data_IF_158032111329
#
_entry.id   IF_158032111329
#
_cell.length_a   1.000
_cell.length_b   1.000
_cell.length_c   1.000
_cell.angle_alpha   90.00
_cell.angle_beta   90.00
_cell.angle_gamma   90.00
#
_symmetry.space_group_name_H-M   'P 1'
#
loop_
_entity.id
_entity.type
_entity.pdbx_description
1 polymer ?
#
# COMPACT_ATOMS: atom_id res chain seq x y z
N UNK A 1 -22.84 -22.77 82.38
CA UNK A 1 -21.31 -22.53 81.80
C UNK A 1 -22.73 -21.74 80.44
N UNK A 2 -23.26 -20.75 80.42
CA UNK A 2 -23.05 -19.42 80.58
C UNK A 2 -22.61 -18.98 79.45
N UNK A 3 -22.86 -18.32 78.71
CA UNK A 3 -24.14 -16.89 79.02
C UNK A 3 -24.57 -16.36 77.16
N UNK A 4 -25.63 -16.09 76.74
CA UNK A 4 -25.71 -14.51 77.20
C UNK A 4 -26.08 -14.29 75.57
N UNK A 5 -27.51 -13.41 75.31
CA UNK A 5 -27.96 -12.93 74.65
C UNK A 5 -28.19 -11.58 74.19
N UNK A 6 -29.03 -10.71 73.60
CA UNK A 6 -28.75 -9.90 72.21
C UNK A 6 -28.32 -8.52 72.34
N UNK A 7 -28.40 -8.07 71.05
CA UNK A 7 -28.37 -6.61 71.01
C UNK A 7 -28.16 -6.16 69.54
N UNK A 8 -29.01 -5.73 68.28
CA UNK A 8 -29.35 -5.12 67.51
C UNK A 8 -29.21 -3.71 67.22
N UNK A 9 -28.79 -3.33 66.30
CA UNK A 9 -29.12 -2.05 66.07
C UNK A 9 -28.94 -1.40 64.54
N UNK A 10 -30.20 -0.86 64.11
CA UNK A 10 -30.78 0.17 63.59
C UNK A 10 -29.86 0.20 61.76
N UNK A 11 -30.94 0.52 60.62
CA UNK A 11 -30.73 1.39 59.42
C UNK A 11 -30.51 2.64 59.80
N UNK A 12 -29.96 3.11 58.90
CA UNK A 12 -29.97 4.71 58.50
C UNK A 12 -29.95 4.83 57.01
N UNK A 13 -30.75 5.88 56.45
CA UNK A 13 -30.11 5.84 54.82
C UNK A 13 -29.97 7.33 54.72
N UNK A 14 -28.87 7.38 53.82
CA UNK A 14 -28.33 8.32 53.34
C UNK A 14 -26.75 8.57 52.46
N UNK A 15 -27.02 8.14 51.60
CA UNK A 15 -25.37 8.41 50.56
C UNK A 15 -25.92 8.70 49.42
N UNK A 16 -25.67 9.75 48.76
CA UNK A 16 -25.69 10.49 47.48
C UNK A 16 -25.14 9.96 46.81
N UNK A 17 -25.29 9.10 45.84
CA UNK A 17 -23.91 8.42 44.93
C UNK A 17 -24.14 9.96 43.65
N UNK A 18 -22.49 10.84 44.11
CA UNK A 18 -22.14 11.73 42.92
C UNK A 18 -22.10 10.90 41.97
N UNK A 19 -22.76 12.37 40.80
CA UNK A 19 -21.88 11.76 39.21
C UNK A 19 -20.97 11.34 38.91
N UNK A 20 -20.79 10.01 38.75
CA UNK A 20 -19.73 8.89 38.08
C UNK A 20 -19.25 10.43 36.36
N UNK A 21 -18.68 11.12 36.46
CA UNK A 21 -17.86 11.60 35.41
C UNK A 21 -17.10 10.71 34.91
N UNK A 22 -17.13 10.09 34.08
CA UNK A 22 -16.92 9.01 33.25
C UNK A 22 -15.86 9.81 31.95
N UNK A 23 -14.69 10.11 33.04
CA UNK A 23 -13.37 11.19 32.23
C UNK A 23 -12.97 9.86 31.33
N UNK A 24 -13.94 10.24 29.42
CA UNK A 24 -12.80 9.19 28.58
C UNK A 24 -12.08 9.89 28.30
N UNK A 25 -10.65 8.56 28.51
CA UNK A 25 -9.27 9.13 28.30
C UNK A 25 -9.35 8.67 26.72
N UNK A 26 -8.85 9.99 25.96
CA UNK A 26 -8.77 10.62 24.96
C UNK A 26 -7.07 9.71 24.88
N UNK A 27 -6.45 8.45 24.52
CA UNK A 27 -5.67 8.16 23.49
C UNK A 27 -6.04 8.82 22.23
N UNK A 28 -5.03 9.40 22.06
CA UNK A 28 -4.36 10.27 20.71
C UNK A 28 -3.73 9.17 19.84
N UNK A 29 -4.16 8.39 19.35
CA UNK A 29 -3.78 7.48 18.06
C UNK A 29 -2.57 8.33 17.83
N UNK A 30 -0.99 7.54 17.67
CA UNK A 30 -0.37 8.38 17.03
C UNK A 30 -0.34 8.29 15.61
N UNK A 31 -0.06 8.88 14.72
CA UNK A 31 0.06 8.97 13.68
C UNK A 31 0.69 8.43 12.72
N UNK A 32 1.12 7.13 13.03
CA UNK A 32 1.69 6.22 12.09
C UNK A 32 2.88 6.67 10.63
N UNK A 33 3.75 6.69 10.45
CA UNK A 33 4.31 6.94 9.30
C UNK A 33 4.75 5.63 8.32
N UNK A 34 3.81 5.40 7.27
CA UNK A 34 3.41 4.49 6.26
C UNK A 34 4.30 5.39 5.14
N UNK A 35 5.07 3.92 4.11
CA UNK A 35 5.63 4.18 3.09
C UNK A 35 5.09 3.60 1.79
N UNK A 36 4.31 4.40 1.05
CA UNK A 36 2.98 3.62 0.12
C UNK A 36 4.43 3.40 -1.06
N UNK A 37 4.36 2.44 -1.65
CA UNK A 37 5.17 2.35 -3.44
C UNK A 37 4.50 2.59 -4.02
N UNK A 38 4.71 3.34 -5.27
CA UNK A 38 4.00 3.96 -5.95
C UNK A 38 4.22 3.20 -7.62
N UNK A 39 3.37 3.09 -8.20
CA UNK A 39 3.44 2.41 -9.08
C UNK A 39 3.05 3.45 -10.73
N UNK A 40 2.45 3.93 -10.57
CA UNK A 40 2.04 5.07 -11.17
C UNK A 40 1.08 6.31 -10.61
N UNK A 41 0.66 7.51 -11.03
CA UNK A 41 -0.22 9.11 -9.99
C UNK A 41 -1.22 8.31 -10.31
N UNK A 42 -1.93 7.82 -11.55
CA UNK A 42 -3.36 7.10 -11.23
C UNK A 42 -3.87 6.54 -10.17
N UNK A 43 -2.80 5.76 -9.78
CA UNK A 43 -3.03 4.47 -9.06
C UNK A 43 -2.78 5.09 -7.79
N UNK A 44 -2.02 5.74 -7.15
CA UNK A 44 -2.15 6.92 -5.99
C UNK A 44 -3.21 7.05 -5.25
N UNK A 45 -4.50 7.56 -6.46
CA UNK A 45 -5.11 8.82 -5.93
C UNK A 45 -5.94 8.70 -4.55
N UNK A 46 -6.30 6.92 -5.21
CA UNK A 46 -7.09 6.16 -3.83
C UNK A 46 -6.76 5.95 -2.44
N UNK A 47 -5.69 4.91 -2.82
CA UNK A 47 -4.79 4.76 -1.53
C UNK A 47 -4.35 5.53 -0.82
N UNK A 48 -3.69 6.79 -1.11
CA UNK A 48 -3.49 7.87 -0.48
C UNK A 48 -4.64 8.70 0.29
N UNK A 49 -5.53 8.46 -0.03
CA UNK A 49 -6.65 9.41 0.42
C UNK A 49 -7.36 8.00 1.80
N UNK A 50 -7.58 6.84 1.35
CA UNK A 50 -7.73 6.07 2.06
C UNK A 50 -6.65 6.19 3.52
N UNK A 51 -5.51 5.56 3.19
CA UNK A 51 -4.44 5.80 4.36
C UNK A 51 -4.05 6.97 4.88
N UNK A 52 -4.85 8.52 4.49
CA UNK A 52 -4.35 9.28 5.32
C UNK A 52 -6.08 9.76 6.59
N UNK A 53 -7.32 9.06 5.54
CA UNK A 53 -8.32 8.89 6.41
C UNK A 53 -7.93 8.20 7.73
N UNK A 54 -7.43 6.73 7.45
CA UNK A 54 -7.03 6.31 8.35
C UNK A 54 -6.04 6.49 9.28
N UNK A 55 -5.43 8.00 9.38
CA UNK A 55 -4.72 8.44 10.29
C UNK A 55 -3.03 8.59 10.07
N UNK A 56 -3.10 7.91 8.83
CA UNK A 56 -1.17 8.29 8.60
C UNK A 56 -0.66 9.06 8.23
N UNK A 57 0.41 8.93 8.53
CA UNK A 57 1.53 9.96 7.68
C UNK A 57 2.19 9.46 6.40
N UNK A 58 1.13 9.80 5.31
CA UNK A 58 1.83 8.95 4.32
C UNK A 58 3.03 9.46 3.28
N UNK A 59 4.23 8.76 3.22
CA UNK A 59 4.53 9.03 2.26
C UNK A 59 5.15 7.87 1.24
N UNK A 60 5.46 8.85 -0.51
CA UNK A 60 5.40 7.89 -1.73
C UNK A 60 6.83 7.57 -1.86
N UNK A 61 7.27 6.18 -2.62
CA UNK A 61 8.72 5.96 -2.96
C UNK A 61 7.91 5.21 -4.57
N UNK A 62 8.44 6.17 -5.50
CA UNK A 62 8.91 5.89 -6.56
C UNK A 62 9.64 4.78 -6.89
N UNK A 63 9.37 3.45 -7.19
CA UNK A 63 10.65 2.57 -7.57
C UNK A 63 10.01 1.43 -8.54
N UNK A 64 10.33 1.40 -9.73
CA UNK A 64 9.64 0.38 -10.77
C UNK A 64 10.64 0.32 -11.69
N UNK A 65 11.91 -0.60 -11.78
CA UNK A 65 12.44 -1.13 -12.27
C UNK A 65 12.29 -1.68 -13.44
N UNK A 66 11.12 -2.08 -13.53
CA UNK A 66 10.29 -3.06 -14.53
C UNK A 66 9.86 -2.35 -15.54
N UNK A 67 9.60 -0.73 -15.71
CA UNK A 67 8.89 0.05 -16.36
C UNK A 67 10.14 0.76 -17.81
N UNK A 68 9.77 0.24 -18.88
CA UNK A 68 10.44 0.50 -20.16
C UNK A 68 9.48 0.57 -21.43
N UNK A 69 9.89 1.43 -22.45
CA UNK A 69 11.06 1.58 -22.44
C UNK A 69 11.54 3.32 -21.69
N UNK A 70 12.43 3.78 -21.29
CA UNK A 70 12.53 4.64 -20.55
C UNK A 70 11.89 6.47 -20.40
N UNK A 71 11.25 6.50 -21.77
CA UNK A 71 10.12 7.45 -22.12
C UNK A 71 9.03 7.16 -21.23
N UNK A 72 8.23 6.09 -21.07
CA UNK A 72 7.24 5.27 -20.21
C UNK A 72 7.47 5.74 -19.02
N UNK A 73 8.91 5.24 -18.62
CA UNK A 73 8.94 5.93 -16.73
C UNK A 73 9.22 7.40 -16.72
N UNK A 74 9.91 7.93 -17.64
CA UNK A 74 9.66 9.51 -17.71
C UNK A 74 8.86 9.88 -17.33
N UNK A 75 7.64 9.57 -18.10
CA UNK A 75 6.14 9.98 -18.14
C UNK A 75 5.29 9.68 -16.72
N UNK A 76 5.33 8.40 -16.32
CA UNK A 76 5.07 8.09 -14.91
C UNK A 76 5.87 9.05 -14.12
N UNK A 77 6.99 8.95 -14.27
CA UNK A 77 7.65 10.44 -12.92
C UNK A 77 7.19 11.59 -12.89
N UNK A 78 6.97 12.26 -14.11
CA UNK A 78 6.71 13.33 -14.35
C UNK A 78 5.15 13.43 -13.81
N UNK A 79 4.26 12.64 -14.14
CA UNK A 79 3.25 12.51 -13.60
C UNK A 79 2.97 12.50 -12.29
N UNK A 80 3.71 11.54 -11.56
CA UNK A 80 3.73 11.23 -10.04
C UNK A 80 4.22 12.80 -9.58
N UNK A 81 5.31 13.21 -10.14
CA UNK A 81 5.88 14.56 -9.43
C UNK A 81 4.58 15.72 -9.46
N UNK A 82 3.90 16.04 -10.29
CA UNK A 82 2.98 16.77 -10.76
C UNK A 82 1.93 16.33 -9.69
N UNK A 83 1.18 15.35 -9.65
CA UNK A 83 0.30 15.17 -8.87
C UNK A 83 0.33 15.02 -7.07
N UNK A 84 1.86 14.46 -7.13
CA UNK A 84 2.37 14.86 -5.49
C UNK A 84 2.72 15.99 -4.92
N UNK A 85 3.11 16.80 -5.49
CA UNK A 85 2.98 18.62 -5.41
C UNK A 85 1.67 19.07 -5.06
N UNK A 86 1.21 18.70 -6.04
CA UNK A 86 -0.92 19.06 -5.47
C UNK A 86 -0.91 18.43 -4.59
N UNK A 87 -0.93 17.39 -3.97
CA UNK A 87 -1.21 16.32 -2.19
C UNK A 87 -0.42 17.05 -1.79
N UNK A 88 0.78 17.72 -1.78
CA UNK A 88 1.59 17.51 -0.53
C UNK A 88 2.17 16.56 -0.24
N UNK A 89 2.22 15.28 -1.29
CA UNK A 89 3.02 13.90 -0.77
C UNK A 89 4.44 14.32 -0.93
N UNK A 90 5.38 13.69 0.19
CA UNK A 90 6.77 13.73 -0.62
C UNK A 90 7.08 12.20 -0.67
N UNK A 91 8.09 12.45 -1.84
CA UNK A 91 8.08 11.30 -2.81
C UNK A 91 9.31 11.19 -2.74
N UNK A 92 10.01 9.88 -2.82
CA UNK A 92 11.26 9.53 -2.87
C UNK A 92 11.01 8.78 -4.23
N UNK A 93 12.46 8.52 -4.80
CA UNK A 93 12.80 7.97 -5.94
C UNK A 93 14.30 7.64 -6.13
N UNK A 94 14.72 6.50 -6.82
CA UNK A 94 16.25 6.61 -7.14
C UNK A 94 16.80 7.18 -8.36
N UNK A 95 17.91 8.16 -8.61
CA UNK A 95 18.52 8.42 -9.19
C UNK A 95 19.09 7.27 -10.57
N UNK A 96 18.56 6.27 -10.98
CA UNK A 96 18.83 5.32 -11.19
C UNK A 96 17.94 4.84 -12.31
N UNK A 97 18.10 4.15 -13.34
CA UNK A 97 17.24 3.67 -14.05
C UNK A 97 17.66 1.55 -14.29
N UNK A 98 17.35 0.79 -13.34
CA UNK A 98 17.96 -0.70 -13.02
C UNK A 98 17.09 -1.27 -14.00
N UNK A 99 17.01 -1.12 -15.25
CA UNK A 99 16.29 -2.17 -16.10
C UNK A 99 17.13 -3.39 -16.25
N UNK A 100 18.33 -3.59 -15.93
CA UNK A 100 19.30 -4.52 -16.02
C UNK A 100 18.85 -5.90 -14.77
N UNK A 101 18.97 -4.81 -13.58
CA UNK A 101 18.29 -5.74 -12.31
C UNK A 101 17.01 -6.60 -12.47
N UNK A 102 15.70 -6.16 -13.32
CA UNK A 102 14.40 -6.34 -13.93
C UNK A 102 14.66 -7.45 -14.44
N UNK A 103 15.72 -7.14 -15.69
CA UNK A 103 15.53 -8.24 -16.51
C UNK A 103 16.56 -9.53 -16.23
N UNK A 104 17.61 -9.46 -15.36
CA UNK A 104 17.90 -10.73 -14.65
C UNK A 104 17.34 -11.18 -13.92
N UNK A 105 16.08 -10.84 -13.54
CA UNK A 105 15.51 -11.57 -12.82
C UNK A 105 14.70 -12.38 -13.26
N UNK A 106 14.11 -11.82 -14.64
CA UNK A 106 12.92 -12.77 -15.01
C UNK A 106 13.17 -13.61 -16.43
N UNK A 107 14.49 -13.38 -17.11
CA UNK A 107 14.98 -14.10 -18.09
C UNK A 107 15.24 -15.38 -17.51
N UNK A 108 14.63 -16.44 -18.61
CA UNK A 108 14.41 -18.01 -18.03
C UNK A 108 13.86 -18.37 -16.83
N UNK A 109 12.21 -16.82 -16.67
CA UNK A 109 11.51 -16.83 -16.47
C UNK A 109 10.23 -16.46 -16.64
N UNK A 110 9.62 -15.94 -17.65
CA UNK A 110 9.51 -15.16 -18.00
C UNK A 110 7.63 -15.23 -17.90
N UNK A 111 7.36 -16.51 -17.76
CA UNK A 111 5.84 -17.07 -17.63
C UNK A 111 5.18 -17.17 -16.34
N UNK A 112 6.75 -16.49 -15.43
CA UNK A 112 6.24 -16.21 -13.64
C UNK A 112 6.88 -14.59 -13.29
N UNK A 113 7.04 -14.08 -14.38
CA UNK A 113 7.61 -12.63 -14.81
C UNK A 113 7.29 -12.16 -13.36
N UNK A 114 5.76 -11.53 -13.11
CA UNK A 114 5.24 -11.00 -12.23
C UNK A 114 5.34 -10.94 -10.43
N UNK A 115 5.68 -12.41 -10.55
CA UNK A 115 6.37 -12.90 -8.75
C UNK A 115 7.25 -12.21 -8.41
N UNK A 116 8.65 -12.42 -9.96
CA UNK A 116 9.76 -11.57 -9.76
C UNK A 116 9.85 -9.99 -9.30
N UNK A 117 8.99 -9.25 -10.20
CA UNK A 117 8.64 -7.84 -10.49
C UNK A 117 7.73 -7.56 -9.38
N UNK A 118 7.13 -8.20 -8.76
CA UNK A 118 6.56 -7.69 -7.29
C UNK A 118 7.11 -7.76 -6.26
N UNK A 119 8.11 -8.82 -5.98
CA UNK A 119 9.13 -9.39 -4.96
C UNK A 119 10.38 -8.03 -4.90
N UNK A 120 10.50 -7.84 -6.41
CA UNK A 120 11.59 -6.53 -6.42
C UNK A 120 10.96 -5.36 -6.30
N UNK A 121 9.83 -4.85 -6.00
CA UNK A 121 9.42 -3.44 -6.26
C UNK A 121 9.55 -3.39 -4.28
N UNK A 122 8.31 -4.52 -3.96
CA UNK A 122 8.27 -4.67 -2.87
C UNK A 122 9.52 -4.60 -1.71
N UNK A 123 10.32 -5.48 -2.20
CA UNK A 123 11.46 -5.25 -1.33
C UNK A 123 12.38 -4.23 -1.39
N UNK A 124 12.75 -3.32 -2.56
CA UNK A 124 13.16 -2.08 -2.61
C UNK A 124 12.35 -0.73 -1.71
N UNK A 125 11.25 -0.83 -1.42
CA UNK A 125 10.82 -0.34 -0.62
C UNK A 125 10.40 -0.67 0.91
N UNK A 126 10.49 -2.04 0.87
CA UNK A 126 10.68 -2.31 2.55
C UNK A 126 11.89 -1.96 2.80
N UNK A 127 13.00 -2.02 2.26
CA UNK A 127 14.48 -1.54 2.21
C UNK A 127 14.11 -0.25 2.68
N UNK A 128 14.16 0.56 1.62
CA UNK A 128 14.13 2.01 1.79
C UNK A 128 13.06 2.19 3.15
N UNK A 129 11.90 1.68 3.13
CA UNK A 129 10.88 2.29 4.72
C UNK A 129 11.66 1.73 5.83
N UNK A 130 12.39 1.07 5.89
CA UNK A 130 13.33 0.31 7.40
C UNK A 130 14.41 1.35 7.05
N UNK A 131 14.85 1.81 5.86
CA UNK A 131 16.10 2.99 6.36
C UNK A 131 15.15 3.95 6.99
N UNK A 132 14.59 4.52 6.52
CA UNK A 132 13.43 6.02 6.95
C UNK A 132 13.04 5.71 7.89
N UNK A 133 12.72 5.30 8.62
CA UNK A 133 11.88 4.80 9.95
C UNK A 133 10.66 4.71 10.29
N UNK A 134 10.05 4.08 9.38
CA UNK A 134 8.77 4.02 8.54
C UNK A 134 8.00 2.97 9.73
N UNK A 135 6.44 2.96 9.95
CA UNK A 135 6.33 1.57 11.03
C UNK A 135 5.69 0.73 10.25
N UNK A 136 5.31 1.49 8.72
CA UNK A 136 5.38 -0.11 8.11
C UNK A 136 5.53 0.80 5.92
N UNK A 137 4.89 -0.74 5.40
CA UNK A 137 5.17 -0.62 3.89
C UNK A 137 3.77 -1.05 3.07
N UNK A 138 3.55 -0.41 2.25
CA UNK A 138 2.49 -0.73 1.58
C UNK A 138 2.73 -0.58 -0.39
N UNK A 139 1.69 -0.97 -1.24
CA UNK A 139 1.86 -0.54 -2.62
C UNK A 139 0.53 -0.25 -2.73
N UNK A 140 0.62 0.96 -4.23
CA UNK A 140 -0.47 0.94 -4.99
C UNK A 140 -0.87 -0.17 -5.85
N UNK A 141 -0.08 -0.86 -6.15
CA UNK A 141 -0.23 -2.23 -6.75
C UNK A 141 -1.51 -2.68 -6.48
N UNK A 142 -2.07 -2.93 -5.24
CA UNK A 142 -3.55 -3.37 -4.70
C UNK A 142 -4.54 -2.78 -5.05
N UNK A 143 -4.28 -1.00 -5.44
CA UNK A 143 -5.59 -0.55 -6.22
C UNK A 143 -5.84 -1.55 -7.57
N UNK A 144 -4.95 -1.86 -8.34
CA UNK A 144 -5.28 -2.60 -9.82
C UNK A 144 -6.37 -3.98 -9.84
N UNK A 145 -7.08 -3.78 -10.37
CA UNK A 145 -8.36 -5.13 -10.85
C UNK A 145 -7.37 -6.04 -11.76
N UNK A 146 -6.03 -5.46 -12.66
CA UNK A 146 -5.72 -6.58 -13.13
C UNK A 146 -4.33 -7.29 -12.83
N UNK A 147 -3.93 -6.99 -11.56
CA UNK A 147 -2.66 -7.35 -10.95
C UNK A 147 -3.23 -8.43 -9.89
N UNK A 148 -2.46 -9.49 -9.77
CA UNK A 148 -2.41 -10.77 -8.93
C UNK A 148 -2.48 -10.17 -7.50
N UNK A 149 -3.68 -10.35 -7.24
CA UNK A 149 -3.95 -9.60 -5.33
C UNK A 149 -2.81 -10.53 -4.01
N UNK A 150 -4.04 -11.86 -4.44
CA UNK A 150 -3.38 -12.71 -3.29
C UNK A 150 -1.32 -12.80 -3.62
N UNK A 151 -1.46 -13.08 -4.87
CA UNK A 151 0.41 -13.16 -4.92
C UNK A 151 0.98 -11.92 -4.62
N UNK A 152 0.43 -10.59 -4.57
CA UNK A 152 1.16 -9.50 -4.54
C UNK A 152 1.24 -9.70 -2.69
N UNK A 153 0.09 -10.05 -2.24
CA UNK A 153 -0.40 -10.23 -0.38
C UNK A 153 0.74 -11.23 0.06
N UNK A 154 0.92 -12.14 -0.35
CA UNK A 154 2.01 -13.08 0.09
C UNK A 154 3.41 -12.59 -0.22
N UNK A 155 3.66 -12.35 -1.36
CA UNK A 155 4.77 -11.56 -1.23
C UNK A 155 4.98 -10.59 -0.32
N UNK A 156 4.13 -9.32 -0.34
CA UNK A 156 4.48 -8.32 0.29
C UNK A 156 4.47 -8.73 2.05
N UNK A 157 3.63 -9.86 2.51
CA UNK A 157 3.78 -10.80 3.92
C UNK A 157 5.17 -11.17 3.97
N UNK A 158 5.82 -12.17 2.88
CA UNK A 158 7.14 -12.92 3.10
C UNK A 158 8.35 -11.72 2.91
N UNK A 159 8.53 -10.61 2.25
CA UNK A 159 9.27 -9.15 2.54
C UNK A 159 9.21 -8.48 3.51
N UNK A 160 7.67 -8.55 4.48
CA UNK A 160 7.71 -8.12 5.90
C UNK A 160 8.30 -9.02 6.88
N UNK A 161 8.42 -10.20 6.86
CA UNK A 161 9.36 -11.33 7.48
C UNK A 161 11.10 -11.10 6.87
N UNK A 162 11.16 -11.43 5.90
CA UNK A 162 12.34 -11.00 5.76
C UNK A 162 13.56 -9.67 5.89
N UNK A 163 12.33 -8.40 6.03
CA UNK A 163 13.09 -7.00 6.15
C UNK A 163 13.11 -6.54 7.90
N UNK A 164 11.73 -7.35 8.41
CA UNK A 164 11.39 -7.24 9.87
C UNK A 164 10.91 -5.51 9.85
N UNK A 165 9.42 -5.33 8.46
CA UNK A 165 8.93 -3.96 8.69
C UNK A 165 7.30 -4.53 8.33
N UNK A 166 6.82 -3.89 8.89
CA UNK A 166 5.43 -4.84 8.50
C UNK A 166 4.82 -4.19 7.61
N UNK A 167 4.49 -5.09 6.52
CA UNK A 167 3.37 -4.66 5.78
C UNK A 167 1.99 -4.47 5.36
N UNK A 168 1.49 -3.24 5.28
CA UNK A 168 0.51 -2.82 5.84
C UNK A 168 -1.19 -3.40 4.43
N UNK A 169 -1.21 -4.80 4.41
CA UNK A 169 -2.15 -4.60 3.35
C UNK A 169 -3.51 -4.23 3.16
N UNK A 170 -3.82 -3.89 2.17
CA UNK A 170 -4.94 -2.98 1.94
C UNK A 170 -5.58 -3.18 0.40
N UNK A 171 -7.01 -3.84 0.68
CA UNK A 171 -7.55 -4.14 -1.13
C UNK A 171 -8.17 -3.02 -1.36
N UNK A 172 -7.51 -2.18 -2.50
CA UNK A 172 -7.92 -0.74 -2.21
C UNK A 172 -9.18 -0.37 -3.98
N UNK A 173 -9.42 -2.27 -4.35
CA UNK A 173 -9.76 -2.01 -5.62
C UNK A 173 -11.24 -1.72 -5.39
N UNK A 174 -12.13 -1.39 -4.66
CA UNK A 174 -13.69 -0.90 -4.42
C UNK A 174 -13.41 0.85 -4.86
N UNK A 175 -12.49 1.58 -4.93
CA UNK A 175 -11.89 2.63 -5.24
C UNK A 175 -11.85 3.06 -6.66
N UNK A 176 -11.07 1.64 -7.57
CA UNK A 176 -11.20 1.81 -8.75
C UNK A 176 -11.50 2.70 -9.57
N UNK A 177 -13.04 2.71 -9.20
CA UNK A 177 -13.95 3.90 -10.54
C UNK A 177 -13.91 4.82 -9.75
N UNK A 178 -13.95 4.97 -8.74
CA UNK A 178 -13.30 6.94 -8.40
C UNK A 178 -12.30 7.29 -8.71
N UNK A 179 -10.82 6.55 -8.69
CA UNK A 179 -9.77 6.88 -8.91
C UNK A 179 -9.55 7.09 -10.59
N UNK A 180 -10.81 6.19 -11.35
CA UNK A 180 -10.19 6.46 -12.97
C UNK A 180 -10.82 7.64 -13.26
N UNK A 181 -12.24 7.80 -12.39
CA UNK A 181 -13.11 9.55 -12.72
C UNK A 181 -12.05 10.60 -12.17
N UNK A 182 -11.24 10.27 -11.28
CA UNK A 182 -10.64 11.52 -10.62
C UNK A 182 -9.42 11.35 -11.78
N UNK A 183 -8.91 10.75 -12.27
CA UNK A 183 -7.35 10.70 -13.26
C UNK A 183 -7.45 11.57 -14.58
N UNK A 184 -9.46 11.29 -15.00
CA UNK A 184 -9.38 11.81 -16.00
C UNK A 184 -9.74 13.29 -15.97
N UNK A 185 -10.51 13.92 -14.99
CA UNK A 185 -11.02 15.04 -14.03
C UNK A 185 -9.62 15.73 -14.23
N UNK A 186 -8.34 15.38 -13.94
CA UNK A 186 -6.80 15.83 -13.65
C UNK A 186 -6.14 15.74 -14.47
N UNK A 187 -6.96 15.36 -16.41
CA UNK A 187 -5.64 15.02 -17.40
C UNK A 187 -4.86 14.09 -17.11
N UNK A 188 -4.73 13.70 -16.01
CA UNK A 188 -3.63 12.65 -16.14
C UNK A 188 -2.96 11.75 -16.88
N UNK A 189 -1.38 11.31 -17.32
CA UNK A 189 -1.31 10.39 -18.37
C UNK A 189 -1.82 9.33 -17.64
N UNK A 190 -2.11 7.90 -18.28
CA UNK A 190 -2.68 6.77 -18.21
C UNK A 190 -1.95 5.88 -19.23
N UNK A 191 -1.85 5.10 -18.01
CA UNK A 191 -0.64 4.23 -18.92
C UNK A 191 -1.76 2.63 -19.27
N UNK A 192 -1.39 1.98 -20.92
CA UNK A 192 -2.31 1.11 -21.00
C UNK A 192 -1.78 -0.40 -20.70
N UNK A 193 -0.65 -0.43 -20.05
CA UNK A 193 -0.01 -1.76 -19.58
C UNK A 193 0.78 -1.47 -18.18
N UNK A 194 1.33 -1.95 -17.76
CA UNK A 194 2.35 -2.48 -16.22
C UNK A 194 3.69 -2.04 -16.45
N UNK A 195 4.16 -1.76 -17.88
CA UNK A 195 5.04 -0.84 -17.95
C UNK A 195 6.46 -2.17 -18.26
N UNK A 196 5.96 -2.92 -17.98
CA UNK A 196 7.18 -4.13 -18.43
C UNK A 196 7.31 -4.92 -20.14
N UNK A 197 8.55 -5.18 -20.49
CA UNK A 197 8.64 -5.75 -21.82
C UNK A 197 8.07 -6.69 -22.88
N UNK A 198 7.15 -7.62 -21.84
CA UNK A 198 6.79 -8.91 -21.69
C UNK A 198 5.04 -8.25 -22.03
N UNK A 199 4.82 -7.53 -20.81
CA UNK A 199 3.39 -6.82 -21.41
C UNK A 199 3.29 -6.06 -22.42
N UNK A 200 4.22 -4.91 -22.41
CA UNK A 200 4.38 -4.84 -24.22
C UNK A 200 4.12 -5.85 -25.23
N UNK A 201 4.85 -6.63 -25.32
CA UNK A 201 5.03 -7.28 -26.08
C UNK A 201 3.42 -8.34 -26.02
N UNK A 202 2.99 -8.29 -25.05
CA UNK A 202 1.36 -9.17 -25.54
C UNK A 202 0.65 -8.16 -25.82
N UNK A 203 0.75 -7.08 -25.62
CA UNK A 203 -0.46 -6.06 -26.34
C UNK A 203 -0.27 -5.83 -27.84
N UNK A 204 0.54 -6.17 -28.28
CA UNK A 204 1.28 -6.13 -30.47
C UNK A 204 1.26 -7.46 -30.57
N UNK A 205 2.03 -8.11 -29.84
CA UNK A 205 2.24 -9.88 -30.10
C UNK A 205 0.72 -10.39 -30.02
N UNK A 206 0.29 -10.83 -31.35
CA UNK A 206 -0.88 -11.54 -30.82
C UNK A 206 -0.06 -13.18 -30.71
N UNK A 207 -1.32 -13.82 -29.70
CA UNK A 207 -0.25 -14.88 -29.47
C UNK A 207 -1.08 -16.04 -30.84
N UNK A 208 0.42 -16.91 -30.77
CA UNK A 208 -0.50 -17.70 -31.75
C UNK A 208 -1.85 -18.38 -32.04
N UNK A 209 -3.07 -18.46 -32.62
CA UNK A 209 -4.05 -18.88 -32.17
C UNK A 209 -3.55 -20.90 -31.52
N UNK A 210 -4.23 -20.58 -30.58
CA UNK A 210 -4.06 -22.32 -30.23
C UNK A 210 -4.72 -23.56 -31.56
N UNK A 211 -4.28 -23.87 -32.06
CA UNK A 211 -4.46 -25.10 -32.56
C UNK A 211 -5.44 -25.56 -32.02
N UNK A 212 -6.70 -25.87 -32.89
CA UNK A 212 -7.87 -26.46 -31.90
C UNK A 212 -7.94 -28.10 -32.35
N UNK A 213 -6.80 -28.80 -32.71
CA UNK A 213 -6.84 -29.84 -33.32
C UNK A 213 -5.38 -30.55 -31.92
N UNK A 214 -4.41 -29.85 -31.37
CA UNK A 214 -4.11 -30.49 -30.39
C UNK A 214 -4.16 -30.81 -28.91
#
# INVERSE_FOLDING_TARGET
MDGGSPGGIFLTPGGSFGSLHCRESGFKKVAEKVLLHLCCAPCTIYPLGVLREEGHEVYGHFYNPNIHPFSEYKRRLDTVDTYAGGEKLGVTRENAYPLEEFLRQVVFREEDRCRHCYRLRLAGTARMAKKGGFAAFTTTLLYSRFQKHDLIRSIGDAVAAAEGIPFLYRDFREGWSEGVRISKKLGMYRQQYCGCIYSERDRFYPAPRSNPFN
#
